data_IF_485611886691
#
_entry.id   IF_485611886691
#
_cell.length_a   1.000
_cell.length_b   1.000
_cell.length_c   1.000
_cell.angle_alpha   90.00
_cell.angle_beta   90.00
_cell.angle_gamma   90.00
#
_symmetry.space_group_name_H-M   'P 1'
#
loop_
_entity.id
_entity.type
_entity.pdbx_description
1 polymer ?
#
# COMPACT_ATOMS: atom_id res chain seq x y z
N UNK A 1 5.19 -6.42 -17.62
CA UNK A 1 4.99 -4.82 -17.51
C UNK A 1 6.63 -4.61 -16.60
N UNK A 2 7.33 -3.72 -17.55
CA UNK A 2 8.56 -3.29 -17.05
C UNK A 2 8.54 -2.16 -15.46
N UNK A 3 8.95 -3.02 -14.63
CA UNK A 3 8.66 -2.21 -13.42
C UNK A 3 10.26 -2.35 -12.98
N UNK A 4 10.57 -0.90 -12.21
CA UNK A 4 11.93 -0.37 -11.18
C UNK A 4 10.47 -0.66 -9.73
N UNK A 5 11.91 -1.05 -8.61
CA UNK A 5 11.29 -1.15 -7.98
C UNK A 5 12.73 -1.39 -6.69
N UNK A 6 12.38 -1.26 -5.62
CA UNK A 6 13.79 -0.96 -4.36
C UNK A 6 13.74 -2.29 -3.69
N UNK A 7 15.47 -2.69 -3.34
CA UNK A 7 15.63 -3.84 -2.77
C UNK A 7 16.39 -3.10 -1.94
N UNK A 8 16.37 -3.78 -0.40
CA UNK A 8 17.33 -3.88 0.66
C UNK A 8 18.22 -4.89 0.25
N UNK A 9 19.59 -4.92 -0.16
CA UNK A 9 20.56 -5.52 -0.05
C UNK A 9 21.67 -5.73 1.36
N UNK A 10 21.44 -4.73 1.67
CA UNK A 10 22.13 -5.11 3.58
C UNK A 10 20.78 -3.44 4.14
N UNK A 11 21.25 -3.48 5.72
CA UNK A 11 20.57 -2.41 6.40
C UNK A 11 20.40 -1.31 5.93
N UNK A 12 21.81 -1.03 4.95
CA UNK A 12 22.03 0.56 5.18
C UNK A 12 22.30 0.55 3.71
N UNK A 13 22.04 -0.55 2.73
CA UNK A 13 22.15 -0.04 1.40
C UNK A 13 20.82 -0.45 0.52
N UNK A 14 20.59 0.48 -0.43
CA UNK A 14 19.47 0.83 -1.30
C UNK A 14 19.66 0.45 -2.59
N UNK A 15 19.06 -0.41 -3.46
CA UNK A 15 19.26 -0.89 -4.77
C UNK A 15 17.69 -0.38 -5.52
N UNK A 16 18.50 0.21 -6.78
CA UNK A 16 16.69 0.19 -7.74
C UNK A 16 17.03 -1.02 -8.82
N UNK A 17 16.18 -2.44 -8.60
CA UNK A 17 16.10 -3.36 -9.41
C UNK A 17 14.89 -2.94 -10.50
N UNK A 18 15.10 -3.79 -11.39
CA UNK A 18 14.31 -3.87 -12.82
C UNK A 18 14.03 -5.61 -13.08
N UNK A 19 12.66 -5.43 -13.34
CA UNK A 19 12.11 -6.74 -13.70
C UNK A 19 10.81 -6.27 -14.05
N UNK A 20 9.98 -7.75 -14.62
CA UNK A 20 9.36 -8.11 -15.41
C UNK A 20 7.64 -8.20 -14.04
N UNK A 21 6.68 -7.38 -14.19
CA UNK A 21 5.58 -8.04 -13.55
C UNK A 21 4.61 -8.53 -14.70
N UNK A 22 3.86 -9.92 -13.68
CA UNK A 22 3.07 -10.12 -14.74
C UNK A 22 1.33 -9.83 -14.99
N UNK A 23 0.65 -9.99 -15.48
CA UNK A 23 -0.65 -9.18 -15.25
C UNK A 23 -1.08 -9.69 -14.03
N UNK A 24 -1.74 -9.11 -13.23
CA UNK A 24 -2.60 -9.10 -11.72
C UNK A 24 -4.02 -10.36 -12.04
N UNK A 25 -3.44 -11.11 -10.74
CA UNK A 25 -4.36 -11.89 -10.27
C UNK A 25 -6.03 -11.94 -10.73
N UNK A 26 -6.94 -12.25 -10.55
CA UNK A 26 -8.65 -12.46 -11.20
C UNK A 26 -8.90 -11.18 -10.02
N UNK A 27 -8.94 -11.27 -8.82
CA UNK A 27 -9.12 -9.78 -7.71
C UNK A 27 -8.27 -9.13 -7.42
N UNK A 28 -7.01 -9.01 -8.17
CA UNK A 28 -6.15 -7.99 -8.17
C UNK A 28 -6.04 -6.83 -9.21
N UNK A 29 -5.85 -5.79 -8.56
CA UNK A 29 -5.67 -4.39 -9.61
C UNK A 29 -3.64 -3.85 -10.00
N UNK A 30 -3.53 -3.73 -11.03
CA UNK A 30 -2.19 -3.57 -11.36
C UNK A 30 -2.39 -1.78 -11.09
N UNK A 31 -1.35 -1.26 -10.37
CA UNK A 31 -0.86 0.46 -10.06
C UNK A 31 0.09 0.57 -10.56
N UNK A 32 -0.24 1.54 -11.05
CA UNK A 32 0.88 2.60 -11.75
C UNK A 32 1.35 3.60 -10.95
N UNK A 33 2.29 3.78 -9.94
CA UNK A 33 2.46 4.26 -8.32
C UNK A 33 3.03 5.87 -8.66
N UNK A 34 2.46 6.81 -8.09
CA UNK A 34 3.06 7.87 -8.55
C UNK A 34 3.81 8.51 -6.39
N UNK A 35 3.18 7.89 -5.30
CA UNK A 35 3.59 8.28 -4.32
C UNK A 35 3.49 6.62 -3.64
N UNK A 36 4.62 6.61 -2.81
CA UNK A 36 4.53 5.53 -1.95
C UNK A 36 4.48 5.80 -0.58
N UNK A 37 4.24 5.74 0.63
CA UNK A 37 3.91 5.89 2.06
C UNK A 37 5.02 5.20 2.44
N UNK A 38 5.84 5.77 3.50
CA UNK A 38 6.90 5.11 4.62
C UNK A 38 6.36 5.05 6.11
N UNK A 39 6.35 3.82 6.62
CA UNK A 39 5.85 3.25 7.76
C UNK A 39 7.03 2.37 8.37
N UNK A 40 6.86 2.52 9.97
CA UNK A 40 7.49 2.30 10.60
C UNK A 40 7.79 0.73 10.71
N UNK A 41 6.88 -0.45 9.96
CA UNK A 41 7.29 -1.52 9.82
C UNK A 41 8.79 -1.65 8.03
N UNK A 42 8.22 -0.64 7.77
CA UNK A 42 9.43 -0.95 6.22
C UNK A 42 10.49 -0.89 7.33
N UNK A 43 11.03 0.19 7.98
CA UNK A 43 12.06 0.31 8.61
C UNK A 43 13.04 -1.15 9.48
N UNK A 44 11.54 -1.37 10.09
CA UNK A 44 12.06 -2.95 10.82
C UNK A 44 12.14 -4.06 10.01
N UNK A 45 11.14 -4.19 8.96
CA UNK A 45 11.82 -4.96 7.56
C UNK A 45 13.02 -4.81 7.48
N UNK A 46 13.95 -3.70 6.87
CA UNK A 46 14.84 -3.22 6.30
C UNK A 46 16.29 -3.74 7.58
N UNK A 47 15.77 -3.80 8.80
CA UNK A 47 16.68 -4.07 10.07
C UNK A 47 16.75 -5.79 10.21
N UNK A 48 15.64 -6.27 9.72
CA UNK A 48 15.63 -7.77 9.65
C UNK A 48 14.43 -8.60 11.31
N UNK A 49 14.58 -6.98 11.90
CA UNK A 49 13.51 -7.18 12.70
C UNK A 49 11.59 -7.87 12.82
N UNK A 50 11.07 -7.52 11.15
CA UNK A 50 9.64 -7.54 10.99
C UNK A 50 9.95 -8.16 10.53
N UNK A 51 10.02 -9.46 9.95
CA UNK A 51 10.01 -10.37 8.54
C UNK A 51 8.76 -10.32 7.70
N UNK A 52 9.05 -10.26 6.07
CA UNK A 52 7.14 -10.24 6.10
C UNK A 52 6.71 -11.43 6.01
N UNK A 53 5.31 -11.75 5.89
CA UNK A 53 4.66 -12.83 5.85
C UNK A 53 4.82 -13.77 4.83
N UNK A 54 5.24 -15.02 4.93
CA UNK A 54 5.82 -15.37 3.75
C UNK A 54 4.94 -15.48 2.01
N UNK A 55 3.85 -14.92 2.24
CA UNK A 55 2.86 -14.99 1.04
C UNK A 55 2.84 -13.39 -0.01
N UNK A 56 3.35 -12.60 0.93
CA UNK A 56 3.96 -11.16 0.65
C UNK A 56 4.97 -11.35 -0.11
N UNK A 57 4.77 -9.78 -1.13
CA UNK A 57 6.08 -9.61 -2.15
C UNK A 57 7.33 -9.15 -1.09
N UNK A 58 8.28 -9.71 -1.83
CA UNK A 58 9.52 -9.53 -1.17
C UNK A 58 10.22 -8.19 -1.31
N UNK A 59 9.69 -7.44 -2.43
CA UNK A 59 9.72 -5.85 -2.13
C UNK A 59 8.94 -5.31 -1.68
N UNK A 60 9.52 -4.06 -0.53
CA UNK A 60 9.12 -3.89 0.66
C UNK A 60 8.11 -2.54 0.16
N UNK A 61 7.16 -1.78 1.23
CA UNK A 61 6.83 -0.78 1.09
C UNK A 61 5.18 -1.10 1.45
N UNK A 62 4.50 -0.89 2.19
CA UNK A 62 2.91 -1.05 2.20
C UNK A 62 1.90 -0.43 2.08
N UNK A 63 2.55 1.03 1.71
CA UNK A 63 0.80 1.58 1.16
C UNK A 63 1.26 2.24 -0.20
N UNK A 64 0.69 2.83 -1.09
CA UNK A 64 1.01 3.66 -2.66
C UNK A 64 -0.50 4.11 -2.73
N UNK A 65 -0.30 5.56 -3.94
CA UNK A 65 -1.19 6.00 -4.47
C UNK A 65 -0.90 6.00 -6.16
N UNK A 66 -1.29 5.90 -6.52
CA UNK A 66 -1.60 6.03 -8.24
C UNK A 66 -3.03 5.93 -9.16
N UNK A 67 -2.68 5.24 -10.60
CA UNK A 67 -3.37 5.16 -11.20
C UNK A 67 -3.26 3.59 -11.32
N UNK A 68 -4.76 2.86 -11.53
CA UNK A 68 -5.10 1.69 -12.26
C UNK A 68 -5.03 1.51 -13.47
N UNK A 69 -3.70 0.42 -13.87
CA UNK A 69 -3.30 0.33 -15.60
C UNK A 69 -3.67 -1.18 -15.99
N UNK A 70 -4.17 -1.92 -14.71
CA UNK A 70 -4.30 -2.98 -15.36
C UNK A 70 -5.58 -3.59 -14.03
N UNK A 71 -6.49 -4.74 -14.19
CA UNK A 71 -7.75 -4.96 -13.42
C UNK A 71 -7.64 -6.73 -14.10
N UNK A 72 -8.09 -7.36 -12.69
CA UNK A 72 -8.06 -9.42 -12.98
C UNK A 72 -9.72 -9.24 -13.72
N UNK A 73 -10.20 -10.45 -13.84
CA UNK A 73 -11.20 -10.71 -14.40
C UNK A 73 -12.47 -10.05 -13.55
N UNK A 74 -12.06 -10.62 -12.07
CA UNK A 74 -13.28 -10.77 -11.38
C UNK A 74 -13.14 -9.00 -10.55
N UNK A 75 -12.46 -8.08 -10.93
CA UNK A 75 -12.84 -6.73 -10.34
C UNK A 75 -13.65 -5.84 -10.80
N UNK A 76 -14.47 -5.66 -9.96
CA UNK A 76 -15.91 -5.52 -10.25
C UNK A 76 -16.05 -3.80 -10.32
N UNK A 77 -15.40 -3.10 -9.41
CA UNK A 77 -15.76 -1.48 -8.71
C UNK A 77 -14.56 -0.76 -9.58
N UNK A 78 -13.10 -1.48 -9.56
CA UNK A 78 -12.43 -0.46 -10.20
C UNK A 78 -11.83 -0.74 -11.88
N UNK A 79 -11.34 0.50 -12.20
CA UNK A 79 -10.93 0.13 -13.77
C UNK A 79 -9.94 0.80 -14.54
N UNK A 80 -9.21 0.30 -15.60
CA UNK A 80 -8.53 1.24 -15.97
C UNK A 80 -8.07 2.93 -16.02
N UNK A 81 -7.42 3.12 -15.67
CA UNK A 81 -7.74 5.05 -15.26
C UNK A 81 -8.31 5.36 -14.13
N UNK A 82 -8.68 4.95 -13.15
CA UNK A 82 -9.17 4.74 -11.84
C UNK A 82 -8.01 5.88 -10.66
N UNK A 83 -7.62 6.82 -10.20
CA UNK A 83 -7.20 7.11 -9.00
C UNK A 83 -7.48 6.68 -8.31
N UNK A 84 -6.67 5.67 -7.53
CA UNK A 84 -6.35 4.97 -6.16
C UNK A 84 -5.56 5.61 -5.42
N UNK A 85 -5.60 4.75 -3.81
CA UNK A 85 -4.58 4.34 -2.56
C UNK A 85 -5.39 3.11 -2.27
N UNK A 86 -4.28 2.44 -2.26
CA UNK A 86 -4.04 0.65 -1.58
C UNK A 86 -3.24 0.73 -0.11
N UNK A 87 -4.10 -0.34 0.34
CA UNK A 87 -2.95 -1.04 1.39
C UNK A 87 -2.36 -2.05 0.68
N UNK A 88 -1.29 -2.24 0.50
CA UNK A 88 -0.46 -3.51 -0.14
C UNK A 88 0.44 -4.37 0.43
N UNK A 89 0.11 -5.95 0.28
CA UNK A 89 0.89 -7.04 0.40
C UNK A 89 2.17 -7.15 0.54
N UNK A 90 2.67 -5.77 0.75
CA UNK A 90 4.24 -5.74 0.26
C UNK A 90 3.87 -5.06 -1.33
N UNK A 91 5.54 -4.60 -2.06
CA UNK A 91 5.43 -4.27 -3.23
C UNK A 91 5.17 -2.39 -3.86
N UNK A 92 4.94 -1.96 -2.59
CA UNK A 92 4.52 -0.47 -2.73
C UNK A 92 6.01 0.29 -3.37
N UNK A 93 6.97 -0.37 -3.24
CA UNK A 93 8.34 0.81 -3.04
C UNK A 93 8.73 0.09 -4.60
N UNK A 94 7.66 0.37 -5.54
CA UNK A 94 8.01 -0.15 -7.04
C UNK A 94 7.73 1.61 -8.02
N UNK A 95 7.79 1.24 -9.12
CA UNK A 95 7.16 1.83 -10.13
C UNK A 95 5.13 1.06 -10.28
N UNK A 96 5.11 -0.04 -10.29
CA UNK A 96 3.94 -0.95 -10.21
C UNK A 96 4.05 -1.88 -9.16
N UNK A 97 2.68 -1.41 -8.72
CA UNK A 97 1.96 -2.41 -7.56
C UNK A 97 1.07 -3.16 -7.09
N UNK A 98 0.98 -4.33 -6.96
CA UNK A 98 -0.22 -4.97 -7.01
C UNK A 98 -0.82 -4.82 -5.86
N UNK A 99 -2.61 -4.34 -5.94
CA UNK A 99 -2.93 -4.47 -4.76
C UNK A 99 -4.70 -5.27 -4.93
N UNK A 100 -4.93 -6.50 -3.68
CA UNK A 100 -6.49 -6.34 -4.08
C UNK A 100 -7.38 -5.06 -4.20
N UNK A 101 -8.22 -5.63 -4.98
CA UNK A 101 -9.70 -4.33 -5.87
C UNK A 101 -10.29 -3.92 -4.18
N UNK A 102 -10.27 -4.80 -3.07
CA UNK A 102 -10.99 -4.92 -1.95
C UNK A 102 -10.09 -3.94 -0.79
N UNK A 103 -8.41 -3.88 -1.16
CA UNK A 103 -7.53 -2.93 -0.40
C UNK A 103 -7.69 -1.81 -0.76
N UNK A 104 -8.02 -1.38 -2.12
CA UNK A 104 -8.07 -0.21 -2.81
C UNK A 104 -8.93 0.72 -2.11
N UNK A 105 -9.06 2.14 -2.22
CA UNK A 105 -9.43 3.35 -2.03
C UNK A 105 -9.26 4.15 -3.71
N UNK A 106 -10.86 4.49 -4.45
CA UNK A 106 -10.63 5.82 -4.85
C UNK A 106 -10.91 6.81 -4.40
N UNK A 107 -9.51 7.59 -4.99
CA UNK A 107 -9.34 9.00 -4.31
C UNK A 107 -10.04 9.61 -5.02
N UNK A 108 -11.27 10.93 -4.16
CA UNK A 108 -11.99 12.08 -4.90
C UNK A 108 -11.11 12.94 -5.46
N UNK A 109 -12.14 13.86 -6.11
CA UNK A 109 -11.16 14.82 -7.11
C UNK A 109 -10.54 15.68 -6.45
N UNK A 110 -10.70 16.02 -4.95
CA UNK A 110 -10.56 17.21 -3.97
C UNK A 110 -8.99 16.45 -3.59
N UNK A 111 -8.72 15.10 -3.50
CA UNK A 111 -7.39 14.58 -2.62
C UNK A 111 -6.41 14.13 -4.09
N UNK A 112 -4.87 14.71 -4.05
CA UNK A 112 -4.41 13.98 -4.53
C UNK A 112 -3.34 12.57 -4.79
N UNK A 113 -2.80 12.52 -5.27
CA UNK A 113 -1.76 11.04 -4.81
C UNK A 113 -1.01 11.26 -3.91
N UNK A 114 -0.49 12.33 -3.91
CA UNK A 114 0.25 12.50 -2.28
C UNK A 114 -0.18 12.45 -0.96
N UNK A 115 -1.52 13.14 -0.92
CA UNK A 115 -2.11 12.89 -0.09
C UNK A 115 -2.74 11.32 0.05
N UNK A 116 -3.34 10.67 -0.89
CA UNK A 116 -3.99 9.42 -1.17
C UNK A 116 -2.79 8.56 -0.51
N UNK A 117 -1.71 8.10 -0.98
CA UNK A 117 -0.13 7.68 -0.17
C UNK A 117 0.18 7.37 1.61
N UNK A 118 -0.51 8.87 1.57
CA UNK A 118 -0.55 8.89 3.23
C UNK A 118 -2.09 8.45 4.30
N UNK A 119 -2.85 7.73 3.64
CA UNK A 119 -4.00 7.45 4.00
C UNK A 119 -4.06 5.73 4.28
N UNK A 120 -3.81 5.52 3.46
CA UNK A 120 -3.97 3.42 3.82
C UNK A 120 -3.55 2.84 5.20
N UNK A 121 -2.27 2.69 5.28
CA UNK A 121 -1.69 1.76 6.47
C UNK A 121 -2.02 2.25 7.71
N UNK A 122 -1.34 3.72 7.92
CA UNK A 122 -2.07 4.37 9.39
C UNK A 122 -3.89 5.02 9.30
N UNK A 123 -4.57 5.33 8.49
CA UNK A 123 -5.85 5.77 9.40
C UNK A 123 -6.65 4.10 8.87
N UNK A 124 -6.38 2.87 8.56
CA UNK A 124 -7.30 1.55 8.64
C UNK A 124 -6.74 0.96 9.77
N UNK A 125 -5.50 1.14 10.21
CA UNK A 125 -5.18 0.83 11.38
C UNK A 125 -5.64 1.55 12.59
N UNK A 126 -5.87 2.92 12.59
CA UNK A 126 -6.77 3.42 13.71
C UNK A 126 -8.19 2.99 13.30
N UNK A 127 -8.42 3.17 12.38
CA UNK A 127 -9.77 2.62 12.47
C UNK A 127 -10.32 1.44 12.93
N UNK A 128 -9.68 0.18 12.59
CA UNK A 128 -9.78 -0.56 12.76
C UNK A 128 -9.74 -0.81 14.21
N UNK A 129 -8.69 -0.47 14.72
CA UNK A 129 -8.43 -0.83 16.66
C UNK A 129 -9.47 0.20 17.44
N UNK A 130 -9.18 1.42 16.71
CA UNK A 130 -10.28 2.16 17.80
C UNK A 130 -11.81 2.36 17.45
N UNK A 131 -12.24 2.38 16.40
CA UNK A 131 -13.44 2.52 15.84
C UNK A 131 -14.32 0.94 16.02
N UNK A 132 -13.19 -0.14 15.03
CA UNK A 132 -14.61 -1.38 15.20
C UNK A 132 -13.89 -1.98 16.35
N UNK A 133 -12.81 -2.65 16.78
CA UNK A 133 -12.44 -2.87 18.23
C UNK A 133 -12.44 -2.11 18.90
N UNK A 134 -12.23 -0.61 19.31
CA UNK A 134 -12.72 -0.05 20.55
C UNK A 134 -13.49 0.00 20.65
N UNK A 135 -14.43 0.60 19.62
CA UNK A 135 -16.00 0.78 19.75
C UNK A 135 -15.83 2.05 20.18
N UNK A 136 -15.07 3.08 19.66
CA UNK A 136 -15.29 4.43 20.00
C UNK A 136 -16.46 5.08 19.88
N UNK A 137 -17.47 5.72 21.26
CA UNK A 137 -18.73 6.61 20.89
C UNK A 137 -18.10 7.83 21.46
N UNK A 138 -19.22 8.96 20.73
CA UNK A 138 -19.16 10.52 21.03
C UNK A 138 -19.29 10.30 22.62
N UNK A 139 -18.54 11.29 23.28
CA UNK A 139 -18.50 11.64 24.81
C UNK A 139 -17.04 10.95 25.28
N UNK A 140 -16.81 9.55 24.66
CA UNK A 140 -15.63 8.78 24.87
C UNK A 140 -14.16 10.12 25.27
N UNK A 141 -13.06 9.42 25.96
CA UNK A 141 -11.84 10.18 25.93
C UNK A 141 -10.88 8.96 25.96
N UNK A 142 -9.85 9.34 24.78
CA UNK A 142 -8.90 8.11 24.06
C UNK A 142 -8.06 9.18 24.52
N UNK A 143 -6.55 8.51 24.78
CA UNK A 143 -5.39 8.67 25.39
C UNK A 143 -4.39 8.52 23.55
N UNK A 144 -3.86 9.42 23.27
CA UNK A 144 -2.70 9.05 22.08
C UNK A 144 -1.15 9.13 22.25
N UNK A 145 -0.51 8.12 22.38
CA UNK A 145 0.58 8.14 22.64
C UNK A 145 1.61 8.35 21.48
N UNK A 146 2.23 9.29 21.03
CA UNK A 146 3.12 9.40 20.02
C UNK A 146 2.05 10.97 18.52
N UNK A 147 1.46 11.44 19.32
CA UNK A 147 0.05 11.64 18.60
C UNK A 147 1.06 13.53 18.77
#
# INVERSE_FOLDING_TARGET
MDRHYIEFTTPETIDVIRDQLPLPADDEVLISVHHAGINRADLLQRLGLYPPPADASPVPGLEVAGEVVAVGARCEHLKVGARVCALTHGGGYATLAMAREDHCLMLPDNLTTEEGAALPEALLTVWYNVVERGQLSAGDTVLVHGG
#
